data_IF_498761860409
#
_entry.id   IF_498761860409
#
_cell.length_a   1.000
_cell.length_b   1.000
_cell.length_c   1.000
_cell.angle_alpha   90.00
_cell.angle_beta   90.00
_cell.angle_gamma   90.00
#
_symmetry.space_group_name_H-M   'P 1'
#
loop_
_entity.id
_entity.type
_entity.pdbx_description
1 polymer ?
#
# COMPACT_ATOMS: atom_id res chain seq x y z
N UNK A 1 1.70 -13.63 5.50
CA UNK A 1 1.32 -14.70 3.91
C UNK A 1 0.63 -15.80 4.47
N UNK A 2 0.42 -16.17 3.13
CA UNK A 2 -0.85 -17.56 2.97
C UNK A 2 -0.31 -18.98 3.57
N UNK A 3 1.15 -18.86 3.53
CA UNK A 3 1.17 -20.06 3.81
C UNK A 3 1.72 -21.21 2.66
N UNK A 4 1.09 -22.39 2.31
CA UNK A 4 1.20 -23.29 0.87
C UNK A 4 0.39 -22.67 0.45
N UNK A 5 0.77 -23.53 -1.07
CA UNK A 5 -0.41 -23.01 -2.21
C UNK A 5 -1.51 -23.41 -2.02
N UNK A 6 -1.92 -24.32 -1.91
CA UNK A 6 -3.44 -24.64 -1.35
C UNK A 6 -4.42 -23.61 -0.45
N UNK A 7 -3.76 -23.09 0.55
CA UNK A 7 -4.28 -21.83 1.04
C UNK A 7 -4.09 -20.67 0.37
N UNK A 8 -2.83 -20.38 -0.59
CA UNK A 8 -3.20 -19.14 -1.10
C UNK A 8 -4.25 -19.52 -2.17
N UNK A 9 -4.51 -20.62 -2.81
CA UNK A 9 -6.24 -20.85 -3.81
C UNK A 9 -7.05 -20.36 -2.74
N UNK A 10 -7.17 -21.03 -1.57
CA UNK A 10 -8.52 -20.93 -0.99
C UNK A 10 -8.67 -19.32 -0.51
N UNK A 11 -7.67 -18.49 0.23
CA UNK A 11 -7.68 -17.12 0.54
C UNK A 11 -8.11 -16.62 -0.65
N UNK A 12 -7.44 -16.15 -2.13
CA UNK A 12 -8.12 -15.73 -3.05
C UNK A 12 -9.18 -16.21 -3.23
N UNK A 13 -9.80 -17.28 -3.25
CA UNK A 13 -10.77 -17.24 -3.73
C UNK A 13 -11.95 -16.96 -3.26
N UNK A 14 -11.85 -16.28 -1.90
CA UNK A 14 -12.64 -15.90 -0.67
C UNK A 14 -12.91 -14.40 -1.09
N UNK A 15 -12.03 -13.80 -1.52
CA UNK A 15 -11.92 -12.33 -1.94
C UNK A 15 -12.77 -11.95 -3.35
N UNK A 16 -13.73 -11.47 -3.33
CA UNK A 16 -14.58 -10.87 -4.57
C UNK A 16 -14.04 -9.85 -5.04
N UNK A 17 -12.98 -9.95 -5.89
CA UNK A 17 -12.59 -8.90 -6.46
C UNK A 17 -11.80 -9.28 -7.37
N UNK A 18 -12.35 -8.68 -8.97
CA UNK A 18 -11.55 -8.84 -10.03
C UNK A 18 -10.21 -8.92 -10.41
N UNK A 19 -9.26 -8.55 -9.29
CA UNK A 19 -7.77 -8.12 -9.66
C UNK A 19 -7.13 -7.75 -7.83
N UNK A 20 -5.87 -8.53 -7.88
CA UNK A 20 -5.43 -8.52 -6.28
C UNK A 20 -4.43 -8.10 -6.73
N UNK A 21 -3.68 -6.82 -6.89
CA UNK A 21 -2.13 -6.61 -6.02
C UNK A 21 -1.38 -5.88 -5.26
N UNK A 22 -0.39 -7.37 -5.42
CA UNK A 22 0.74 -7.85 -4.11
C UNK A 22 1.44 -6.45 -3.96
N UNK A 23 1.67 -5.81 -3.06
CA UNK A 23 3.53 -5.06 -2.56
C UNK A 23 3.95 -5.54 -1.50
N UNK A 24 4.79 -6.02 -1.49
CA UNK A 24 5.43 -7.37 -1.33
C UNK A 24 6.22 -6.93 -0.04
N UNK A 25 5.15 -7.27 1.11
CA UNK A 25 6.03 -7.27 2.75
C UNK A 25 7.45 -7.91 3.33
N UNK A 26 8.28 -8.12 4.30
CA UNK A 26 9.27 -8.02 4.92
C UNK A 26 8.97 -9.39 5.54
N UNK A 27 7.68 -10.28 5.47
CA UNK A 27 7.28 -11.55 5.53
C UNK A 27 6.33 -12.21 4.34
N UNK A 28 7.12 -11.79 3.41
CA UNK A 28 5.91 -12.37 1.88
C UNK A 28 7.13 -13.19 0.85
N UNK A 29 8.26 -13.61 1.32
CA UNK A 29 9.77 -14.08 0.30
C UNK A 29 9.05 -15.69 -0.18
N UNK A 30 8.28 -16.18 0.74
CA UNK A 30 7.31 -17.19 -0.09
C UNK A 30 6.68 -17.35 -0.98
N UNK A 31 5.68 -16.35 -0.76
CA UNK A 31 4.55 -15.95 -1.53
C UNK A 31 5.11 -15.50 -2.85
N UNK A 32 6.27 -14.30 -2.55
CA UNK A 32 6.75 -13.76 -3.88
C UNK A 32 7.53 -14.75 -4.75
N UNK A 33 8.24 -15.81 -4.33
CA UNK A 33 9.04 -17.10 -4.91
C UNK A 33 7.58 -18.13 -5.62
N UNK A 34 6.60 -17.92 -4.88
CA UNK A 34 5.51 -18.89 -4.97
C UNK A 34 4.84 -18.20 -6.48
N UNK A 35 4.46 -16.73 -6.74
CA UNK A 35 4.04 -16.10 -7.84
C UNK A 35 4.92 -16.18 -8.93
N UNK A 36 6.42 -16.40 -8.44
CA UNK A 36 7.08 -15.85 -9.62
C UNK A 36 7.15 -17.27 -10.36
N UNK A 37 7.41 -18.57 -9.71
CA UNK A 37 7.56 -20.10 -10.20
C UNK A 37 6.24 -20.88 -10.11
N UNK A 38 5.16 -20.87 -10.29
CA UNK A 38 3.82 -21.57 -9.86
C UNK A 38 2.72 -20.54 -10.58
N UNK A 39 2.29 -21.40 -11.72
CA UNK A 39 1.16 -20.67 -12.72
C UNK A 39 0.06 -20.13 -12.25
N UNK A 40 -0.27 -21.24 -10.78
CA UNK A 40 -1.28 -21.02 -10.47
C UNK A 40 -1.62 -20.41 -9.70
N UNK A 41 -0.43 -19.81 -8.59
CA UNK A 41 -0.31 -18.33 -8.01
C UNK A 41 -0.01 -17.31 -8.40
N UNK A 42 0.69 -17.45 -9.84
CA UNK A 42 0.92 -16.51 -10.90
C UNK A 42 -0.49 -15.85 -11.03
N UNK A 43 -1.48 -16.71 -11.36
CA UNK A 43 -2.85 -15.90 -12.28
C UNK A 43 -3.40 -15.17 -11.14
N UNK A 44 -3.35 -15.50 -9.79
CA UNK A 44 -4.18 -14.94 -8.27
C UNK A 44 -3.99 -13.53 -8.31
N UNK A 45 -1.98 -13.15 -8.51
CA UNK A 45 -2.04 -12.01 -7.74
C UNK A 45 -1.20 -11.28 -8.87
N UNK A 46 -0.83 -10.31 -9.06
CA UNK A 46 -0.07 -9.05 -9.32
C UNK A 46 1.11 -8.52 -8.92
N UNK A 47 2.29 -9.24 -9.18
CA UNK A 47 3.21 -8.32 -8.07
C UNK A 47 3.59 -7.57 -8.48
N UNK A 48 3.93 -6.45 -7.31
CA UNK A 48 4.04 -5.16 -7.75
C UNK A 48 5.54 -4.67 -7.36
N UNK A 49 6.06 -3.46 -7.26
CA UNK A 49 7.35 -3.05 -7.01
C UNK A 49 6.98 -2.69 -5.60
N UNK A 50 8.19 -2.53 -4.93
CA UNK A 50 8.19 -2.28 -3.60
C UNK A 50 7.34 -0.34 -3.28
N UNK A 51 7.90 0.20 -3.97
CA UNK A 51 6.99 1.62 -4.17
C UNK A 51 6.24 1.67 -5.32
N UNK A 52 5.21 2.03 -5.19
CA UNK A 52 4.11 1.80 -6.45
C UNK A 52 3.58 3.46 -6.05
N UNK A 53 3.42 4.17 -7.35
CA UNK A 53 2.90 5.73 -7.60
C UNK A 53 1.45 5.46 -8.61
N UNK A 54 0.12 5.47 -7.59
CA UNK A 54 -0.73 6.19 -8.45
C UNK A 54 -1.53 7.30 -8.54
N UNK A 55 -1.81 7.25 -9.74
CA UNK A 55 -2.80 8.90 -9.75
C UNK A 55 -4.18 8.56 -9.92
N UNK A 56 -5.02 8.56 -9.58
CA UNK A 56 -6.61 8.90 -9.26
C UNK A 56 -7.19 9.38 -8.38
N UNK A 57 -8.71 9.81 -8.84
CA UNK A 57 -9.51 10.73 -7.74
C UNK A 57 -8.91 12.19 -7.69
N UNK A 58 -8.05 12.35 -8.40
CA UNK A 58 -7.05 13.70 -8.30
C UNK A 58 -5.95 14.02 -7.30
N UNK A 59 -5.83 12.92 -7.10
CA UNK A 59 -4.80 12.33 -5.80
C UNK A 59 -3.74 11.80 -6.56
N UNK A 60 -2.26 11.75 -5.86
CA UNK A 60 -1.15 10.90 -5.97
C UNK A 60 -1.14 10.02 -4.71
N UNK A 61 -1.55 8.55 -5.13
CA UNK A 61 -1.04 7.92 -3.97
C UNK A 61 0.15 7.29 -4.43
N UNK A 62 1.32 6.76 -3.18
CA UNK A 62 2.48 6.37 -2.84
C UNK A 62 2.27 5.30 -1.98
N UNK A 63 2.32 3.79 -2.74
CA UNK A 63 1.75 2.93 -1.62
C UNK A 63 3.25 1.81 -1.85
N UNK A 64 3.44 1.56 -0.52
CA UNK A 64 4.46 0.45 0.11
C UNK A 64 4.25 -0.19 1.28
N UNK A 65 5.00 -1.44 1.37
CA UNK A 65 4.80 -1.57 2.55
C UNK A 65 5.15 -1.70 3.97
N UNK A 66 6.65 -0.94 3.94
CA UNK A 66 7.25 -0.21 5.05
C UNK A 66 7.23 1.55 4.45
N UNK A 67 7.05 2.33 5.94
CA UNK A 67 6.71 3.36 5.24
C UNK A 67 7.99 4.50 4.84
N UNK A 68 7.40 5.64 3.42
CA UNK A 68 8.70 6.06 2.86
C UNK A 68 9.26 7.56 3.53
N UNK A 69 9.96 7.60 3.02
CA UNK A 69 10.80 8.54 4.22
C UNK A 69 10.05 9.80 3.37
N UNK A 70 10.69 11.27 3.80
CA UNK A 70 10.04 12.45 3.24
C UNK A 70 10.70 12.35 1.89
N UNK A 71 12.45 12.26 2.18
CA UNK A 71 13.48 12.79 0.92
C UNK A 71 12.80 11.94 0.08
N UNK A 72 13.15 10.73 0.46
CA UNK A 72 12.66 9.81 -1.10
C UNK A 72 11.30 10.24 -1.57
N UNK A 73 10.47 10.41 -0.72
CA UNK A 73 9.05 10.73 -1.55
C UNK A 73 9.38 12.04 -2.68
N UNK A 74 9.92 13.22 -1.92
CA UNK A 74 10.35 14.21 -2.59
C UNK A 74 11.08 13.87 -4.10
N UNK A 75 12.11 12.85 -4.07
CA UNK A 75 13.37 12.53 -4.77
C UNK A 75 11.94 11.54 -6.01
N UNK A 76 10.75 10.93 -5.67
CA UNK A 76 10.30 10.74 -6.70
C UNK A 76 8.79 11.19 -7.62
N UNK A 77 8.63 12.66 -6.44
CA UNK A 77 8.05 13.81 -6.85
C UNK A 77 8.43 14.81 -8.00
N UNK A 78 10.16 14.67 -7.60
CA UNK A 78 10.73 15.73 -8.56
C UNK A 78 10.48 15.81 -9.97
N UNK A 79 10.42 16.94 -10.81
CA UNK A 79 10.14 16.72 -12.11
C UNK A 79 9.09 16.80 -12.56
N UNK A 80 7.88 16.36 -11.73
CA UNK A 80 6.71 16.32 -11.98
C UNK A 80 5.61 17.60 -11.23
N UNK A 81 4.95 17.76 -12.74
CA UNK A 81 3.88 18.91 -11.99
C UNK A 81 2.72 18.56 -11.58
N UNK A 82 2.80 18.73 -9.95
CA UNK A 82 2.07 18.38 -9.14
C UNK A 82 1.26 19.54 -7.80
N UNK A 83 1.57 20.66 -8.85
CA UNK A 83 0.76 21.56 -7.71
C UNK A 83 -0.44 21.08 -7.68
N UNK A 84 -0.98 21.74 -6.57
CA UNK A 84 -2.40 21.68 -5.41
C UNK A 84 -2.67 20.38 -6.03
N UNK A 85 -1.75 19.31 -6.10
CA UNK A 85 -2.27 17.73 -6.14
C UNK A 85 -2.10 17.33 -4.91
N UNK A 86 -3.07 16.98 -4.15
CA UNK A 86 -2.78 16.13 -2.65
C UNK A 86 -1.83 14.39 -3.08
N UNK A 87 -1.13 14.96 -2.12
CA UNK A 87 -0.27 13.43 -2.46
C UNK A 87 -0.35 12.61 -0.97
N UNK A 88 -0.90 11.69 -0.82
CA UNK A 88 -1.31 10.71 0.24
C UNK A 88 -0.18 9.85 0.10
N UNK A 89 0.45 9.20 1.34
CA UNK A 89 0.99 7.99 1.49
C UNK A 89 0.51 6.68 2.19
N UNK A 90 0.43 5.45 1.46
CA UNK A 90 -0.39 4.72 2.14
C UNK A 90 0.82 3.40 2.43
N UNK A 91 0.98 2.74 3.38
CA UNK A 91 1.99 1.82 4.33
C UNK A 91 1.12 1.26 4.97
N UNK A 92 1.98 -0.17 5.09
CA UNK A 92 1.51 -1.51 6.38
C UNK A 92 2.91 -1.00 7.30
N UNK A 93 2.87 -2.18 7.55
CA UNK A 93 4.63 -2.84 8.56
C UNK A 93 3.96 -2.29 9.94
N UNK A 94 3.58 -1.08 10.40
CA UNK A 94 3.16 -0.20 11.68
C UNK A 94 2.42 -1.07 12.43
N UNK A 95 1.50 -1.49 12.35
CA UNK A 95 0.28 -2.25 13.04
C UNK A 95 -0.05 -1.60 14.14
N UNK A 96 -0.29 0.01 13.50
CA UNK A 96 -1.12 0.99 14.27
C UNK A 96 0.21 1.90 15.15
N UNK A 97 1.56 1.04 15.13
CA UNK A 97 2.56 2.13 15.79
C UNK A 97 2.74 3.26 15.22
N UNK A 98 3.92 4.17 15.92
CA UNK A 98 3.83 5.30 15.73
C UNK A 98 5.17 5.34 14.36
N UNK A 99 4.90 6.21 13.44
CA UNK A 99 6.02 6.42 12.55
C UNK A 99 7.20 7.06 13.36
N UNK A 100 8.33 6.81 12.89
CA UNK A 100 9.60 7.43 13.16
C UNK A 100 9.66 8.67 13.38
N UNK A 101 10.10 9.41 14.39
CA UNK A 101 10.35 10.88 14.69
C UNK A 101 10.74 11.87 13.68
N UNK A 102 11.71 11.26 12.84
CA UNK A 102 12.65 11.87 11.74
C UNK A 102 12.25 11.51 10.55
N UNK A 103 11.94 12.59 9.46
CA UNK A 103 11.92 12.07 7.75
C UNK A 103 10.38 11.63 7.60
N UNK A 104 9.13 11.73 8.20
CA UNK A 104 8.10 10.81 7.67
C UNK A 104 6.75 12.22 8.30
N UNK A 105 7.20 13.54 8.56
CA UNK A 105 5.56 14.81 8.90
C UNK A 105 5.16 15.39 7.99
N UNK A 106 6.12 15.49 6.79
CA UNK A 106 5.75 16.42 5.74
C UNK A 106 4.96 15.90 5.05
N UNK A 107 4.56 14.87 4.59
CA UNK A 107 3.34 14.03 3.39
C UNK A 107 2.61 13.68 5.37
N UNK A 108 1.13 13.64 4.18
CA UNK A 108 -0.34 12.75 4.99
C UNK A 108 0.29 11.35 5.05
N UNK A 109 -0.13 10.47 5.80
CA UNK A 109 0.09 9.40 5.61
C UNK A 109 -0.82 8.45 6.58
N UNK A 110 -1.21 7.60 5.88
CA UNK A 110 -2.37 6.48 6.42
C UNK A 110 -1.46 4.85 6.26
N UNK A 111 -1.63 4.07 8.01
CA UNK A 111 -0.99 3.39 7.99
C UNK A 111 -2.32 2.72 7.87
N UNK A 112 -2.09 1.41 7.07
CA UNK A 112 -3.77 0.33 6.03
C UNK A 112 -3.53 -0.80 7.22
N UNK A 113 -2.29 -0.95 7.60
CA UNK A 113 -2.56 -2.17 8.64
C UNK A 113 -3.87 -2.21 9.15
N UNK A 114 -4.31 -3.57 8.87
CA UNK A 114 -6.35 -3.57 9.19
C UNK A 114 -6.35 -3.84 10.61
N UNK A 115 -5.27 -4.27 11.52
CA UNK A 115 -5.88 -3.50 13.06
C UNK A 115 -6.08 -1.51 13.57
N UNK A 116 -5.90 -0.99 12.12
CA UNK A 116 -6.09 0.51 12.36
C UNK A 116 -7.18 0.73 11.80
N UNK A 117 -8.16 -0.22 11.16
CA UNK A 117 -9.77 -0.27 10.79
C UNK A 117 -10.29 -0.71 11.17
N UNK A 118 -10.55 -1.26 12.43
CA UNK A 118 -11.25 -2.28 13.16
C UNK A 118 -11.23 -3.28 12.56
N UNK A 119 -10.22 -3.99 11.98
CA UNK A 119 -9.53 -5.30 10.93
C UNK A 119 -10.15 -4.97 9.72
N UNK A 120 -10.64 -4.28 9.15
CA UNK A 120 -11.57 -4.41 7.77
C UNK A 120 -10.68 -3.10 7.13
N UNK A 121 -10.44 -3.89 5.31
CA UNK A 121 -9.53 -2.64 4.20
C UNK A 121 -10.14 -1.56 4.34
N UNK A 122 -9.16 -0.65 3.78
CA UNK A 122 -9.60 0.84 3.89
C UNK A 122 -9.91 0.85 2.86
N UNK A 123 -11.08 1.32 2.05
CA UNK A 123 -11.40 2.01 0.84
C UNK A 123 -11.03 3.40 0.95
N UNK A 124 -10.71 3.55 -0.69
CA UNK A 124 -10.05 4.49 -1.29
C UNK A 124 -10.60 5.47 -0.92
N UNK A 125 -11.83 5.86 -0.60
CA UNK A 125 -12.38 6.84 -0.70
C UNK A 125 -12.65 7.42 0.71
N UNK A 126 -12.39 6.48 1.72
CA UNK A 126 -12.46 6.83 2.93
C UNK A 126 -11.15 7.10 3.15
N UNK A 127 -10.05 6.89 2.69
CA UNK A 127 -8.44 7.67 2.59
C UNK A 127 -8.59 8.93 2.24
N UNK A 128 -9.63 9.49 1.32
CA UNK A 128 -9.36 10.62 0.89
C UNK A 128 -10.23 11.51 1.96
N UNK A 129 -11.18 11.21 2.24
CA UNK A 129 -11.85 11.81 3.68
C UNK A 129 -11.00 12.33 4.72
N UNK A 130 -10.66 11.17 4.78
CA UNK A 130 -9.19 11.31 6.16
C UNK A 130 -8.50 12.27 5.72
N UNK A 131 -7.93 12.62 4.26
CA UNK A 131 -6.86 13.38 4.44
C UNK A 131 -7.42 15.31 4.28
N UNK A 132 -8.67 14.80 3.37
CA UNK A 132 -10.04 16.33 3.62
C UNK A 132 -10.06 16.84 5.04
N UNK A 133 -10.36 16.44 6.18
CA UNK A 133 -10.81 16.35 7.67
C UNK A 133 -9.36 16.85 8.01
N UNK A 134 -7.63 16.59 7.29
CA UNK A 134 -6.57 16.83 8.13
C UNK A 134 -6.04 18.28 7.86
N UNK A 135 -4.89 18.68 8.45
CA UNK A 135 -4.35 19.65 8.54
C UNK A 135 -3.40 20.02 7.34
N UNK A 136 -3.34 18.90 6.34
CA UNK A 136 -2.43 18.77 5.22
C UNK A 136 -2.79 20.03 3.80
N UNK A 137 -4.59 19.63 3.90
CA UNK A 137 -5.24 20.39 3.24
C UNK A 137 -4.64 22.25 3.35
#
# INVERSE_FOLDING_TARGET
SFGGQANISKYRNMINVKEIRLIPGNHDDRLVSLIKTDPLVRSSFILCRDINMIKCHGCIFILSHMPVRDDIVDKLLSGRNIDNTPVILINGHLHGSKYPDNGFKRYFRVDASIETNNYLPYNILDIIKLYNESEYI
#
